data_IF_215332329380
#
_entry.id   IF_215332329380
#
_cell.length_a   1.000
_cell.length_b   1.000
_cell.length_c   1.000
_cell.angle_alpha   90.00
_cell.angle_beta   90.00
_cell.angle_gamma   90.00
#
_symmetry.space_group_name_H-M   'P 1'
#
loop_
_entity.id
_entity.type
_entity.pdbx_description
1 polymer ?
#
# COMPACT_ATOMS: atom_id res chain seq x y z
N UNK A 1 23.38 63.07 13.81
CA UNK A 1 24.25 61.47 14.34
C UNK A 1 23.09 60.74 13.24
N UNK A 2 23.57 60.68 11.97
CA UNK A 2 22.79 60.15 11.08
C UNK A 2 22.43 58.04 10.61
N UNK A 3 21.70 57.79 11.29
CA UNK A 3 21.36 56.33 11.39
C UNK A 3 21.45 55.66 10.18
N UNK A 4 22.33 54.78 9.41
CA UNK A 4 22.30 54.16 8.54
C UNK A 4 21.35 52.83 8.37
N UNK A 5 20.60 52.59 7.51
CA UNK A 5 19.40 51.30 7.35
C UNK A 5 20.04 50.64 6.13
N UNK A 6 20.35 49.71 6.66
CA UNK A 6 21.07 48.71 5.92
C UNK A 6 19.84 47.35 5.49
N UNK A 7 19.43 47.59 3.98
CA UNK A 7 18.11 46.42 3.79
C UNK A 7 18.98 45.06 3.81
N UNK A 8 18.56 43.95 4.23
CA UNK A 8 18.60 42.56 4.47
C UNK A 8 17.44 42.27 3.15
N UNK A 9 17.96 42.23 1.89
CA UNK A 9 17.79 41.21 0.80
C UNK A 9 17.62 40.02 1.34
N UNK A 10 16.03 40.15 1.29
CA UNK A 10 15.40 38.02 1.64
C UNK A 10 15.73 37.20 0.29
N UNK A 11 16.22 36.49 0.57
CA UNK A 11 16.58 35.70 -1.04
C UNK A 11 15.15 34.61 -0.59
N UNK A 12 14.18 34.33 -1.30
CA UNK A 12 13.00 33.33 -1.49
C UNK A 12 13.56 32.11 -2.31
N UNK A 13 13.86 30.77 -2.07
CA UNK A 13 14.24 29.94 -2.63
C UNK A 13 12.90 29.67 -3.16
N UNK A 14 12.10 29.31 -3.75
CA UNK A 14 10.94 28.58 -4.53
C UNK A 14 11.50 27.34 -4.65
N UNK A 15 11.55 26.24 -3.34
CA UNK A 15 10.92 25.06 -4.08
C UNK A 15 10.16 24.59 -4.74
N UNK A 16 10.14 23.46 -5.61
CA UNK A 16 9.20 22.57 -6.06
C UNK A 16 9.05 22.02 -5.66
N UNK A 17 7.17 22.46 -5.20
CA UNK A 17 6.50 21.07 -4.43
C UNK A 17 5.68 19.99 -5.33
N UNK A 18 6.74 18.96 -5.56
CA UNK A 18 6.07 18.42 -6.18
C UNK A 18 4.98 17.54 -5.61
N UNK A 19 3.89 17.94 -6.36
CA UNK A 19 2.34 17.39 -5.99
C UNK A 19 2.07 15.96 -6.28
N UNK A 20 1.44 15.23 -5.10
CA UNK A 20 1.81 13.80 -5.58
C UNK A 20 1.01 13.73 -6.36
N UNK A 21 0.82 13.08 -8.01
CA UNK A 21 -0.18 12.60 -8.26
C UNK A 21 -0.86 11.68 -8.01
N UNK A 22 -2.53 11.78 -7.60
CA UNK A 22 -3.41 10.57 -7.75
C UNK A 22 -3.02 9.05 -7.51
N UNK A 23 -2.65 8.51 -6.87
CA UNK A 23 -2.78 7.09 -7.76
C UNK A 23 -4.00 6.87 -8.13
N UNK A 24 -4.27 6.35 -8.75
CA UNK A 24 -5.40 5.21 -9.71
C UNK A 24 -5.75 4.70 -7.76
N UNK A 25 -7.25 4.66 -7.92
CA UNK A 25 -7.66 3.59 -7.23
C UNK A 25 -7.33 2.53 -6.94
N UNK A 26 -6.72 1.81 -5.83
CA UNK A 26 -6.42 -0.13 -6.47
C UNK A 26 -7.73 -0.45 -6.64
N UNK A 27 -7.06 -1.17 -7.73
CA UNK A 27 -8.23 -2.13 -8.00
C UNK A 27 -8.35 -3.41 -6.84
N UNK A 28 -7.33 -3.54 -6.49
CA UNK A 28 -6.80 -4.47 -5.19
C UNK A 28 -5.95 -4.37 -4.46
N UNK A 29 -6.64 -3.81 -2.76
CA UNK A 29 -5.49 -3.00 -1.76
C UNK A 29 -5.07 -4.04 -1.15
N UNK A 30 -4.13 -4.26 -0.47
CA UNK A 30 -3.63 -5.26 0.00
C UNK A 30 -2.80 -4.74 1.26
N UNK A 31 -3.67 -4.82 2.95
CA UNK A 31 -2.50 -4.66 3.93
C UNK A 31 -2.26 -5.52 4.49
N UNK A 32 -1.05 -5.26 4.96
CA UNK A 32 0.16 -6.35 6.12
C UNK A 32 0.01 -5.48 7.23
N UNK A 33 -0.41 -6.16 8.34
CA UNK A 33 -0.75 -5.03 9.58
C UNK A 33 0.57 -6.19 10.41
N UNK A 34 0.47 -5.59 11.63
CA UNK A 34 1.60 -6.33 13.05
C UNK A 34 0.78 -5.79 13.72
N UNK A 35 0.55 -7.02 15.32
CA UNK A 35 -0.06 -6.09 16.51
C UNK A 35 1.28 -6.60 17.77
N UNK A 36 2.50 -7.23 17.40
CA UNK A 36 3.47 -7.14 18.32
C UNK A 36 4.86 -7.89 17.85
N UNK A 37 4.92 -8.48 16.79
CA UNK A 37 5.74 -9.01 16.56
C UNK A 37 6.01 -9.33 14.89
N UNK A 38 5.57 -8.22 13.91
CA UNK A 38 5.99 -8.08 12.92
C UNK A 38 4.85 -8.73 11.67
N UNK A 39 4.36 -8.49 10.33
CA UNK A 39 3.74 -8.98 9.54
C UNK A 39 3.65 -10.57 9.95
N UNK A 40 2.53 -11.28 8.41
CA UNK A 40 2.58 -12.13 8.42
C UNK A 40 3.64 -12.40 7.07
N UNK A 41 5.14 -12.91 7.81
CA UNK A 41 5.92 -12.69 6.03
C UNK A 41 5.58 -13.97 5.06
N UNK A 42 5.36 -14.71 5.81
CA UNK A 42 5.05 -16.03 4.61
C UNK A 42 3.87 -15.21 3.81
N UNK A 43 2.52 -15.11 4.22
CA UNK A 43 1.62 -14.29 3.50
C UNK A 43 1.80 -13.35 2.54
N UNK A 44 2.76 -12.49 3.15
CA UNK A 44 3.46 -11.43 2.05
C UNK A 44 4.40 -11.72 1.05
N UNK A 45 5.19 -12.56 1.62
CA UNK A 45 6.29 -13.08 0.57
C UNK A 45 4.85 -13.76 -0.91
N UNK A 46 4.43 -15.08 -0.33
CA UNK A 46 3.10 -15.41 -1.09
C UNK A 46 2.50 -14.42 -1.92
N UNK A 47 2.37 -13.62 -1.84
CA UNK A 47 1.38 -12.42 -2.71
C UNK A 47 2.11 -11.84 -3.29
N UNK A 48 3.55 -11.48 -2.97
CA UNK A 48 4.25 -10.91 -4.05
C UNK A 48 4.64 -11.55 -5.21
N UNK A 49 5.45 -12.87 -4.58
CA UNK A 49 5.38 -14.21 -5.62
C UNK A 49 4.12 -14.28 -7.04
N UNK A 50 3.08 -14.19 -6.39
CA UNK A 50 1.79 -13.91 -7.50
C UNK A 50 1.88 -13.16 -7.91
N UNK A 51 1.83 -11.46 -7.82
CA UNK A 51 2.05 -10.48 -8.44
C UNK A 51 2.81 -10.37 -9.33
N UNK A 52 4.51 -10.82 -9.09
CA UNK A 52 5.10 -11.37 -10.09
C UNK A 52 4.97 -11.68 -11.48
N UNK A 53 4.08 -12.41 -11.66
CA UNK A 53 3.49 -13.32 -12.47
C UNK A 53 1.84 -13.09 -13.01
N UNK A 54 1.47 -12.11 -12.38
CA UNK A 54 -0.02 -12.24 -12.37
C UNK A 54 -0.15 -11.74 -13.53
N UNK A 55 -0.86 -12.41 -14.49
CA UNK A 55 -1.48 -11.89 -15.71
C UNK A 55 -2.81 -10.92 -15.38
N UNK A 56 -3.07 -9.63 -15.99
CA UNK A 56 -4.06 -8.64 -15.89
C UNK A 56 -3.68 -7.90 -14.78
N UNK A 57 -2.33 -8.34 -14.35
CA UNK A 57 -1.73 -6.53 -13.48
C UNK A 57 -1.17 -5.58 -14.51
N UNK A 58 -1.59 -4.44 -13.98
CA UNK A 58 -0.94 -3.20 -15.05
C UNK A 58 -0.32 -2.60 -14.47
N UNK A 59 -0.46 -2.30 -13.07
CA UNK A 59 0.88 -1.88 -12.10
C UNK A 59 0.57 -2.29 -10.72
N UNK A 60 1.95 -2.78 -10.16
CA UNK A 60 1.62 -2.84 -8.27
C UNK A 60 2.53 -2.26 -7.48
N UNK A 61 2.16 -1.27 -6.40
CA UNK A 61 3.30 -0.92 -6.17
C UNK A 61 2.99 -1.22 -4.07
N UNK A 62 4.14 -0.89 -3.62
CA UNK A 62 4.22 -0.95 -2.13
C UNK A 62 4.51 0.22 -1.18
N UNK A 63 3.76 0.47 -0.34
CA UNK A 63 3.76 1.37 0.35
C UNK A 63 4.15 1.17 1.96
N UNK A 64 5.22 1.31 2.18
CA UNK A 64 5.64 1.26 4.27
C UNK A 64 5.33 2.20 5.25
N UNK A 65 4.45 1.68 6.01
CA UNK A 65 3.82 2.45 7.59
C UNK A 65 4.13 2.37 7.98
N UNK A 66 4.96 1.41 8.74
CA UNK A 66 5.47 0.94 10.02
C UNK A 66 6.57 0.38 9.89
N UNK A 67 7.22 0.02 11.34
CA UNK A 67 8.21 -0.30 11.38
C UNK A 67 8.89 -1.91 11.35
N UNK A 68 7.47 -2.79 11.64
CA UNK A 68 8.02 -4.08 11.58
C UNK A 68 7.70 -5.39 10.33
N UNK A 69 7.38 -4.42 8.99
CA UNK A 69 7.37 -4.83 7.74
C UNK A 69 5.79 -4.16 7.36
N UNK A 70 5.42 -3.71 8.11
CA UNK A 70 3.93 -2.95 7.57
C UNK A 70 3.85 -2.30 6.63
N UNK A 71 2.82 -2.82 5.53
CA UNK A 71 2.71 -1.99 3.80
C UNK A 71 1.20 -2.31 3.59
N UNK A 72 1.40 -1.62 2.57
CA UNK A 72 0.13 -1.70 2.11
C UNK A 72 0.66 -1.65 0.40
N UNK A 73 0.10 -2.92 -0.42
CA UNK A 73 0.12 -3.20 -2.11
C UNK A 73 -1.19 -2.81 -2.29
N UNK A 74 -0.93 -1.59 -3.82
CA UNK A 74 -2.16 -1.06 -4.37
C UNK A 74 -1.63 -1.93 -5.41
N UNK A 75 -2.70 -2.86 -6.29
CA UNK A 75 -2.43 -3.56 -7.57
C UNK A 75 -3.61 -2.81 -8.43
N UNK A 76 -3.36 -1.99 -9.61
CA UNK A 76 -4.18 -1.82 -10.24
C UNK A 76 -3.95 -2.84 -11.86
N UNK A 77 -5.41 -3.73 -12.27
CA UNK A 77 -5.94 -4.60 -12.96
C UNK A 77 -5.84 -3.98 -13.92
N UNK A 78 -6.33 -4.39 -14.95
CA UNK A 78 -6.06 -3.95 -16.68
C UNK A 78 -7.87 -4.54 -16.91
N UNK A 79 -8.61 -5.22 -16.22
CA UNK A 79 -9.64 -5.70 -16.37
C UNK A 79 -10.60 -5.65 -15.22
N UNK A 80 -11.94 -5.11 -14.64
CA UNK A 80 -12.81 -6.19 -13.88
C UNK A 80 -12.43 -7.46 -13.57
N UNK A 81 -12.68 -8.50 -14.89
CA UNK A 81 -11.93 -9.80 -14.72
C UNK A 81 -11.24 -10.09 -14.58
N UNK A 82 -9.87 -9.64 -14.56
CA UNK A 82 -8.90 -9.58 -13.80
C UNK A 82 -8.67 -9.17 -12.36
N UNK A 83 -9.28 -8.10 -11.81
CA UNK A 83 -9.65 -7.94 -10.68
C UNK A 83 -10.43 -9.30 -9.84
N UNK A 84 -11.53 -9.99 -10.36
CA UNK A 84 -12.21 -11.01 -10.08
C UNK A 84 -11.32 -12.15 -9.66
N UNK A 85 -10.71 -12.35 -10.62
CA UNK A 85 -9.64 -13.44 -10.70
C UNK A 85 -8.37 -13.09 -9.57
N UNK A 86 -7.73 -11.99 -9.75
CA UNK A 86 -6.53 -11.78 -9.08
C UNK A 86 -7.20 -12.02 -7.08
N UNK A 87 -8.56 -11.15 -6.80
CA UNK A 87 -8.97 -10.98 -5.43
C UNK A 87 -8.96 -12.31 -5.34
N UNK A 88 -9.39 -13.18 -6.16
CA UNK A 88 -9.73 -14.86 -5.58
C UNK A 88 -8.77 -15.40 -5.12
N UNK A 89 -7.92 -15.39 -6.30
CA UNK A 89 -6.30 -16.20 -6.15
C UNK A 89 -5.58 -15.77 -4.68
N UNK A 90 -5.66 -14.41 -4.59
CA UNK A 90 -5.16 -13.44 -3.53
C UNK A 90 -5.83 -14.41 -1.94
N UNK A 91 -6.92 -14.41 -2.15
CA UNK A 91 -7.65 -14.53 -0.90
C UNK A 91 -7.35 -15.89 -0.53
N UNK A 92 -7.35 -16.65 -1.42
CA UNK A 92 -6.73 -18.25 -0.98
C UNK A 92 -5.57 -18.23 -0.32
N UNK A 93 -4.73 -17.19 -0.54
CA UNK A 93 -3.61 -17.17 0.00
C UNK A 93 -3.29 -16.53 1.34
N UNK A 94 -4.85 -15.96 1.85
CA UNK A 94 -4.79 -15.63 3.04
C UNK A 94 -5.50 -16.82 4.23
N UNK A 95 -4.83 -16.78 5.54
CA UNK A 95 -4.81 -18.31 6.33
C UNK A 95 -6.41 -17.64 6.86
N UNK A 96 -7.57 -18.54 6.92
CA UNK A 96 -8.62 -18.40 7.80
C UNK A 96 -8.18 -17.78 9.37
N UNK A 97 -6.96 -17.74 9.61
CA UNK A 97 -6.71 -17.37 11.26
C UNK A 97 -5.40 -16.69 11.12
N UNK A 98 -5.02 -15.34 11.26
CA UNK A 98 -3.62 -15.12 11.42
C UNK A 98 -2.95 -14.95 12.40
N UNK A 99 -1.48 -15.59 11.91
CA UNK A 99 -0.60 -16.26 12.67
C UNK A 99 -0.03 -15.34 13.52
N UNK A 100 0.65 -14.10 12.74
CA UNK A 100 1.41 -13.13 13.45
C UNK A 100 0.68 -11.85 13.18
N UNK A 101 0.72 -11.56 11.71
CA UNK A 101 -0.41 -10.05 11.50
C UNK A 101 -1.47 -10.09 10.67
N UNK A 102 -2.56 -8.93 10.83
CA UNK A 102 -3.56 -9.63 10.16
C UNK A 102 -2.81 -9.23 8.57
N UNK A 103 -3.78 -9.50 7.64
CA UNK A 103 -3.61 -9.47 6.04
C UNK A 103 -5.04 -9.43 5.85
N UNK A 104 -5.38 -8.12 5.16
CA UNK A 104 -6.79 -7.82 4.56
C UNK A 104 -6.64 -7.46 3.35
N UNK A 105 -7.16 -8.14 2.36
CA UNK A 105 -7.83 -7.68 0.85
C UNK A 105 -8.58 -6.85 0.72
N UNK A 106 -8.94 -5.57 -0.16
CA UNK A 106 -10.06 -5.33 -0.47
C UNK A 106 -10.22 -4.54 -1.68
N UNK A 107 -11.11 -5.05 -2.56
CA UNK A 107 -11.30 -4.29 -3.91
C UNK A 107 -12.29 -3.22 -4.59
N UNK A 108 -11.67 -2.31 -5.38
CA UNK A 108 -12.49 -1.62 -5.13
C UNK A 108 -14.13 -1.18 -4.97
N UNK A 109 -14.86 -2.59 -5.36
CA UNK A 109 -16.23 -2.16 -5.27
C UNK A 109 -16.68 -2.72 -3.87
N UNK A 110 -15.58 -3.00 -2.98
CA UNK A 110 -16.23 -3.31 -1.16
C UNK A 110 -15.55 -4.39 -0.96
N UNK A 111 -15.62 -5.67 -2.00
CA UNK A 111 -15.60 -7.10 -1.66
C UNK A 111 -14.14 -7.04 -1.05
N UNK A 112 -14.63 -8.10 0.90
CA UNK A 112 -13.02 -7.55 2.00
C UNK A 112 -12.92 -9.20 2.67
N UNK A 113 -12.09 -9.29 2.30
CA UNK A 113 -11.65 -11.18 3.28
C UNK A 113 -11.66 -10.61 4.26
N UNK A 114 -12.79 -11.68 5.17
CA UNK A 114 -12.73 -11.65 6.31
C UNK A 114 -11.59 -11.38 7.36
N UNK A 115 -11.39 -10.20 8.15
CA UNK A 115 -10.54 -9.25 9.53
C UNK A 115 -10.32 -10.38 9.88
N UNK A 116 -9.16 -10.83 9.93
CA UNK A 116 -8.11 -12.03 10.65
C UNK A 116 -7.53 -11.25 12.22
N UNK A 117 -8.03 -10.85 12.90
CA UNK A 117 -7.87 -10.79 14.24
C UNK A 117 -7.61 -11.97 14.63
N UNK A 118 -6.30 -11.98 15.11
CA UNK A 118 -6.06 -12.94 16.92
C UNK A 118 -7.20 -12.80 17.82
N UNK A 119 -7.82 -13.48 18.20
CA UNK A 119 -8.73 -13.42 19.31
C UNK A 119 -8.08 -14.59 20.45
#
# INVERSE_FOLDING_TARGET
MILRFLPLAFLAAAGCATVPTAQAPCSVKIDFGSYCCGVDGETKAAVERYLEGARGVASSTSSAWGREGESTRCVVTRTRADTDRIYRDLAALVPPTARRGPVTIVTADGRATPNQTQR
#
